data_IF_398683985879
#
_entry.id   IF_398683985879
#
_cell.length_a   1.000
_cell.length_b   1.000
_cell.length_c   1.000
_cell.angle_alpha   90.00
_cell.angle_beta   90.00
_cell.angle_gamma   90.00
#
_symmetry.space_group_name_H-M   'P 1'
#
loop_
_entity.id
_entity.type
_entity.pdbx_description
1 polymer ?
#
# COMPACT_ATOMS: atom_id res chain seq x y z
N UNK A 1 -3.74 10.63 -2.97
CA UNK A 1 -4.16 9.41 -3.09
C UNK A 1 -2.93 8.41 -2.86
N UNK A 2 -2.48 7.36 -1.86
CA UNK A 2 -1.57 7.08 -1.44
C UNK A 2 -0.21 6.11 -2.16
N UNK A 3 0.48 6.52 -2.40
CA UNK A 3 1.49 6.44 -3.49
C UNK A 3 2.47 5.13 -3.03
N UNK A 4 2.55 4.00 -3.12
CA UNK A 4 3.12 2.82 -2.07
C UNK A 4 4.17 2.00 -3.29
N UNK A 5 5.54 1.55 -2.51
CA UNK A 5 6.28 1.25 -2.62
C UNK A 5 7.09 -0.25 -2.03
N UNK A 6 8.08 -1.02 -2.60
CA UNK A 6 8.62 -1.94 -1.83
C UNK A 6 9.82 -1.70 -1.85
N UNK A 7 10.42 -2.21 -0.66
CA UNK A 7 12.03 -2.36 -0.60
C UNK A 7 11.98 -4.03 -0.30
N UNK A 8 12.82 -4.60 -1.25
CA UNK A 8 12.79 -5.98 -1.20
C UNK A 8 14.68 -6.71 -1.05
N UNK A 9 14.52 -7.33 -0.60
CA UNK A 9 16.17 -8.06 -0.61
C UNK A 9 16.35 -9.27 0.49
N UNK A 10 17.49 -10.26 0.47
CA UNK A 10 17.45 -11.00 1.27
C UNK A 10 17.86 -10.77 2.32
N UNK A 11 17.88 -11.68 3.40
CA UNK A 11 18.23 -11.82 4.94
C UNK A 11 19.87 -10.75 5.08
N UNK A 12 19.54 -10.00 5.87
CA UNK A 12 20.96 -8.83 6.40
C UNK A 12 21.37 -8.56 5.00
N UNK A 13 20.43 -8.27 4.06
CA UNK A 13 21.03 -7.43 2.39
C UNK A 13 21.22 -5.75 2.80
N UNK A 14 20.51 -5.37 4.18
CA UNK A 14 20.52 -4.15 4.37
C UNK A 14 19.39 -3.04 4.22
N UNK A 15 18.20 -3.74 3.90
CA UNK A 15 17.12 -3.35 3.20
C UNK A 15 16.29 -2.37 4.57
N UNK A 16 16.17 -2.65 5.92
CA UNK A 16 16.34 -1.57 6.78
C UNK A 16 16.54 -0.40 6.69
N UNK A 17 18.13 -0.11 6.28
CA UNK A 17 19.31 0.84 6.24
C UNK A 17 18.38 1.85 5.23
N UNK A 18 17.95 1.02 4.26
CA UNK A 18 17.43 1.60 3.00
C UNK A 18 16.06 2.13 3.24
N UNK A 19 15.33 1.50 3.89
CA UNK A 19 13.86 2.22 4.23
C UNK A 19 13.93 3.41 4.66
N UNK A 20 14.74 3.12 5.96
CA UNK A 20 14.45 3.91 7.15
C UNK A 20 15.79 5.54 6.25
N UNK A 21 16.80 5.21 5.33
CA UNK A 21 17.25 6.86 4.24
C UNK A 21 15.96 6.91 3.43
N UNK A 22 15.23 6.24 2.66
CA UNK A 22 14.24 7.02 2.00
C UNK A 22 13.11 7.65 2.96
N UNK A 23 12.36 7.00 4.12
CA UNK A 23 11.90 7.30 4.83
C UNK A 23 12.00 8.74 5.52
N UNK A 24 13.27 8.84 5.86
CA UNK A 24 13.83 10.13 5.99
C UNK A 24 13.88 11.44 5.45
N UNK A 25 14.34 10.93 3.84
CA UNK A 25 14.26 12.04 2.76
C UNK A 25 12.86 12.30 1.93
N UNK A 26 11.89 11.58 2.74
CA UNK A 26 10.40 12.01 2.13
C UNK A 26 9.83 12.49 3.32
N UNK A 27 10.12 12.30 4.50
CA UNK A 27 9.88 13.16 5.45
C UNK A 27 10.42 14.68 5.31
N UNK A 28 11.77 14.66 5.30
CA UNK A 28 12.94 16.22 4.59
C UNK A 28 11.78 16.74 3.57
N UNK A 29 11.46 15.94 2.48
CA UNK A 29 10.64 17.01 1.49
C UNK A 29 9.30 17.51 1.91
N UNK A 30 8.23 17.15 2.99
CA UNK A 30 7.02 17.48 3.75
C UNK A 30 6.33 15.99 3.32
N UNK A 31 6.57 15.13 3.02
CA UNK A 31 5.14 13.74 2.83
C UNK A 31 4.88 13.23 4.10
N UNK A 32 3.68 12.90 4.42
CA UNK A 32 3.54 11.86 5.17
C UNK A 32 3.58 10.64 5.11
N UNK A 33 4.33 9.82 5.62
CA UNK A 33 4.68 8.25 5.36
C UNK A 33 5.04 7.47 6.10
N UNK A 34 3.66 6.36 5.82
CA UNK A 34 3.97 4.92 6.48
C UNK A 34 4.76 3.98 6.14
N UNK A 35 5.23 2.79 6.95
CA UNK A 35 5.88 2.01 6.88
C UNK A 35 5.24 0.72 7.21
N UNK A 36 5.02 -1.08 6.03
CA UNK A 36 4.54 -1.96 6.77
C UNK A 36 5.79 -2.80 6.58
N UNK A 37 5.77 -3.83 7.31
CA UNK A 37 6.71 -4.74 7.33
C UNK A 37 6.44 -5.99 7.38
N UNK A 38 6.95 -6.91 6.46
CA UNK A 38 6.92 -8.32 6.71
C UNK A 38 7.86 -9.08 7.32
N UNK A 39 6.98 -10.18 8.14
CA UNK A 39 7.59 -10.52 9.42
C UNK A 39 6.92 -11.93 9.29
N UNK A 40 7.77 -12.95 9.04
CA UNK A 40 7.73 -14.60 8.78
C UNK A 40 7.12 -15.39 9.77
N UNK A 41 7.89 -14.63 10.93
CA UNK A 41 7.85 -15.53 11.94
C UNK A 41 6.25 -15.58 12.51
N UNK A 42 5.25 -16.86 12.98
CA UNK A 42 4.35 -17.03 12.95
C UNK A 42 3.82 -16.86 14.53
N UNK A 43 5.24 -16.60 15.43
CA UNK A 43 4.62 -16.53 17.11
C UNK A 43 5.12 -14.92 17.43
N UNK A 44 5.38 -14.03 16.06
CA UNK A 44 5.88 -12.70 16.34
C UNK A 44 4.72 -11.99 17.06
N UNK A 45 5.08 -11.39 18.24
CA UNK A 45 4.32 -10.26 18.60
C UNK A 45 5.13 -8.42 19.16
N UNK A 46 4.31 -7.51 18.65
CA UNK A 46 4.67 -5.91 18.45
C UNK A 46 5.21 -5.79 20.12
N UNK A 47 3.90 -6.99 21.15
CA UNK A 47 3.81 -6.25 22.38
C UNK A 47 4.68 -6.92 23.45
N UNK A 48 5.30 -6.09 24.66
CA UNK A 48 6.42 -6.96 25.66
C UNK A 48 5.41 -8.01 26.53
N UNK A 49 6.16 -8.80 26.95
CA UNK A 49 5.87 -10.22 27.74
C UNK A 49 5.50 -9.33 29.38
N UNK A 50 4.28 -9.68 30.03
CA UNK A 50 4.30 -9.17 31.10
C UNK A 50 3.65 -8.05 31.41
N UNK A 51 3.12 -7.01 29.97
CA UNK A 51 2.38 -5.53 30.51
C UNK A 51 0.79 -6.32 30.22
N UNK A 52 -0.18 -5.00 30.32
CA UNK A 52 -1.16 -5.17 30.56
C UNK A 52 -1.97 -5.67 29.13
N UNK A 53 -1.49 -5.01 28.35
CA UNK A 53 -2.31 -5.05 26.54
C UNK A 53 -1.77 -7.14 26.43
N UNK A 54 -0.66 -7.56 26.59
CA UNK A 54 -0.01 -8.53 26.60
C UNK A 54 -1.40 -9.02 27.07
N UNK A 55 -1.68 -9.25 28.52
CA UNK A 55 -2.46 -10.22 29.45
C UNK A 55 -3.62 -10.12 28.97
N UNK A 56 -4.18 -9.36 28.62
CA UNK A 56 -5.47 -8.88 27.65
C UNK A 56 -5.65 -9.41 26.66
N UNK A 57 -4.65 -9.59 25.46
CA UNK A 57 -4.39 -10.41 24.17
C UNK A 57 -4.54 -12.02 24.48
N UNK A 58 -3.99 -12.32 25.60
CA UNK A 58 -3.63 -13.44 26.49
C UNK A 58 -5.05 -13.85 27.02
N UNK A 59 -5.38 -13.14 27.52
CA UNK A 59 -6.87 -13.40 28.25
C UNK A 59 -7.79 -13.56 27.19
N UNK A 60 -7.47 -13.24 25.46
CA UNK A 60 -8.41 -13.84 24.85
C UNK A 60 -8.81 -12.81 23.45
N UNK A 61 -8.95 -11.19 24.40
CA UNK A 61 -8.87 -9.89 23.21
C UNK A 61 -8.06 -10.08 22.14
N UNK A 62 -9.36 -10.01 21.16
CA UNK A 62 -9.07 -10.28 19.96
C UNK A 62 -8.20 -9.07 18.91
N UNK A 63 -9.03 -7.54 19.97
CA UNK A 63 -8.12 -6.46 19.39
C UNK A 63 -7.79 -5.55 20.60
N UNK A 64 -6.48 -5.10 20.86
CA UNK A 64 -6.09 -4.32 22.06
C UNK A 64 -5.73 -3.07 21.79
N UNK A 65 -6.39 -2.33 22.04
CA UNK A 65 -5.55 -1.00 21.84
C UNK A 65 -4.95 -0.13 23.11
N UNK A 66 -3.96 0.46 22.85
CA UNK A 66 -3.33 1.15 23.92
C UNK A 66 -3.55 2.71 23.80
N UNK A 67 -4.04 3.69 24.50
CA UNK A 67 -3.79 5.10 24.10
C UNK A 67 -3.28 5.82 25.07
N UNK A 68 -2.20 6.28 24.63
CA UNK A 68 -1.28 7.17 25.38
C UNK A 68 -0.97 8.60 24.69
N UNK A 69 -0.46 9.79 25.37
CA UNK A 69 -1.22 10.98 25.11
C UNK A 69 -0.50 11.42 23.85
N UNK A 70 0.47 10.77 23.21
CA UNK A 70 1.18 10.78 22.11
C UNK A 70 1.61 9.64 20.66
N UNK A 71 0.47 8.83 21.59
CA UNK A 71 1.04 7.42 20.84
C UNK A 71 -0.46 6.73 20.87
N UNK A 72 -1.13 6.01 19.55
CA UNK A 72 -2.38 5.53 20.09
C UNK A 72 -1.74 3.90 19.07
N UNK A 73 -1.49 2.48 19.84
CA UNK A 73 -1.25 0.72 19.23
C UNK A 73 -2.42 0.56 19.34
N UNK A 74 -2.72 -0.24 17.89
CA UNK A 74 -3.58 -1.09 17.88
C UNK A 74 -3.33 -2.62 17.47
N UNK A 75 -3.38 -2.98 18.60
CA UNK A 75 -2.76 -4.77 17.58
C UNK A 75 -3.74 -5.55 18.07
N UNK A 76 -4.40 -6.15 16.50
CA UNK A 76 -5.10 -6.70 15.97
C UNK A 76 -4.57 -8.22 15.60
N UNK A 77 -4.88 -9.61 16.45
CA UNK A 77 -4.86 -11.07 16.31
C UNK A 77 -5.59 -11.85 14.70
N UNK A 78 -5.10 -11.58 14.07
CA UNK A 78 -5.95 -12.04 13.03
C UNK A 78 -4.87 -12.17 11.56
N UNK A 79 -4.98 -12.89 10.48
CA UNK A 79 -4.54 -13.02 9.12
C UNK A 79 -4.98 -11.33 8.41
N UNK A 80 -4.25 -11.25 7.87
CA UNK A 80 -4.62 -10.01 6.53
C UNK A 80 -3.65 -9.82 5.50
N UNK A 81 -3.99 -9.28 4.00
CA UNK A 81 -3.17 -9.70 3.15
C UNK A 81 -2.80 -8.34 3.26
N UNK A 82 -1.33 -7.54 2.50
CA UNK A 82 -1.03 -6.58 2.26
C UNK A 82 -2.18 -5.26 1.59
N UNK A 83 -2.71 -5.57 0.69
CA UNK A 83 -3.58 -4.57 0.44
C UNK A 83 -4.50 -4.20 1.03
N UNK A 84 -5.26 -5.44 1.81
CA UNK A 84 -6.00 -5.02 3.37
C UNK A 84 -5.50 -3.85 3.77
N UNK A 85 -4.52 -4.41 4.22
CA UNK A 85 -3.64 -3.12 5.09
C UNK A 85 -3.23 -1.63 4.33
N UNK A 86 -2.48 -1.90 3.18
CA UNK A 86 -2.54 -1.02 2.26
C UNK A 86 -3.59 0.22 1.95
N UNK A 87 -4.91 0.04 1.79
CA UNK A 87 -5.96 0.26 1.79
C UNK A 87 -6.87 0.94 3.14
N UNK A 88 -6.36 0.50 4.45
CA UNK A 88 -6.85 0.81 5.64
C UNK A 88 -6.11 1.70 5.75
N UNK A 89 -5.38 2.04 5.28
CA UNK A 89 -4.13 3.13 5.75
C UNK A 89 -4.98 4.77 5.04
N UNK A 90 -4.54 5.77 5.75
CA UNK A 90 -5.45 7.19 4.92
C UNK A 90 -4.66 8.57 5.58
N UNK A 91 -4.50 9.39 4.70
CA UNK A 91 -4.15 10.54 5.24
C UNK A 91 -2.44 10.60 5.41
N UNK A 92 -2.18 9.61 4.38
CA UNK A 92 -0.49 9.64 4.31
C UNK A 92 -0.17 9.59 2.45
N UNK A 93 0.70 10.48 2.14
CA UNK A 93 1.11 10.50 0.96
C UNK A 93 2.08 9.16 0.14
N UNK A 94 2.77 8.49 1.00
CA UNK A 94 3.63 7.51 0.84
C UNK A 94 3.45 6.63 1.71
N UNK A 95 3.58 5.05 1.44
CA UNK A 95 3.79 3.86 2.10
C UNK A 95 5.00 2.95 1.32
N UNK A 96 5.87 3.04 2.73
CA UNK A 96 6.93 1.66 2.21
C UNK A 96 6.88 0.34 2.73
N UNK A 97 6.99 -0.80 1.80
CA UNK A 97 6.53 -2.03 2.28
C UNK A 97 7.77 -2.43 2.19
N UNK A 98 8.30 -2.92 4.00
CA UNK A 98 9.74 -3.73 3.46
C UNK A 98 8.88 -5.23 3.56
N UNK A 99 10.03 -6.04 2.85
CA UNK A 99 9.83 -7.54 2.37
C UNK A 99 9.08 -7.87 1.53
N UNK A 100 7.92 -8.74 1.34
CA UNK A 100 7.26 -9.12 0.49
C UNK A 100 7.68 -9.54 -0.95
N UNK A 101 8.80 -10.55 -0.69
CA UNK A 101 9.53 -10.38 -2.07
C UNK A 101 8.95 -10.92 -3.47
N UNK A 102 7.81 -12.02 -2.72
CA UNK A 102 6.91 -12.41 -4.44
C UNK A 102 5.61 -11.57 -4.43
N UNK A 103 5.36 -10.50 -4.09
CA UNK A 103 4.38 -9.29 -4.01
C UNK A 103 4.16 -8.82 -5.18
N UNK A 104 3.72 -8.92 -6.22
CA UNK A 104 3.46 -7.96 -7.70
C UNK A 104 2.89 -7.20 -7.45
N UNK A 105 2.97 -5.68 -8.62
CA UNK A 105 1.84 -4.93 -8.39
C UNK A 105 2.12 -3.42 -7.65
N UNK A 106 3.53 -3.68 -7.04
CA UNK A 106 4.08 -1.59 -6.17
C UNK A 106 5.02 -1.95 -7.19
N UNK A 107 6.00 -0.16 -7.30
CA UNK A 107 6.79 -0.14 -7.27
C UNK A 107 8.06 -0.89 -6.25
N UNK A 108 9.13 -1.73 -7.25
CA UNK A 108 10.03 -2.41 -6.33
C UNK A 108 11.63 -1.70 -6.17
N UNK A 109 12.02 -1.45 -5.03
CA UNK A 109 13.83 -1.47 -4.80
C UNK A 109 14.00 -2.30 -4.76
N UNK A 110 15.04 -2.81 -5.07
CA UNK A 110 16.07 -4.19 -4.62
C UNK A 110 16.98 -3.96 -4.15
N UNK A 111 17.14 -4.27 -3.03
CA UNK A 111 18.62 -4.37 -2.08
C UNK A 111 19.46 -5.87 -2.29
N UNK A 112 20.54 -5.60 -2.77
CA UNK A 112 21.42 -6.79 -2.95
C UNK A 112 22.30 -6.54 -2.58
N UNK A 113 23.49 -7.61 -2.71
CA UNK A 113 24.87 -7.72 -1.67
C UNK A 113 25.70 -8.09 -2.69
N UNK A 114 25.49 -8.73 -3.84
CA UNK A 114 25.68 -9.46 -5.19
C UNK A 114 24.90 -9.03 -6.39
N UNK A 115 25.48 -9.66 -7.56
CA UNK A 115 24.57 -9.25 -9.06
C UNK A 115 24.15 -10.58 -8.38
N UNK A 116 24.11 -11.90 -8.22
CA UNK A 116 23.61 -13.42 -8.04
C UNK A 116 22.07 -13.00 -7.25
N UNK A 117 22.40 -12.27 -5.97
CA UNK A 117 21.07 -11.39 -5.44
C UNK A 117 20.03 -10.97 -6.02
N UNK A 118 21.12 -9.91 -6.67
CA UNK A 118 19.62 -9.28 -7.88
C UNK A 118 19.26 -9.39 -8.98
N UNK A 119 19.61 -10.19 -9.57
CA UNK A 119 19.44 -11.26 -10.78
C UNK A 119 17.97 -11.81 -10.27
N UNK A 120 18.01 -12.63 -8.91
CA UNK A 120 16.99 -13.47 -8.07
C UNK A 120 15.84 -12.78 -7.55
N UNK A 121 15.95 -11.07 -7.96
CA UNK A 121 14.95 -10.84 -7.54
C UNK A 121 14.48 -9.46 -8.08
N UNK A 122 14.98 -9.09 -9.06
CA UNK A 122 14.40 -7.84 -10.08
C UNK A 122 12.84 -8.68 -10.79
N UNK A 123 12.40 -7.82 -11.16
CA UNK A 123 10.95 -8.13 -11.87
C UNK A 123 10.87 -7.26 -12.67
N UNK A 124 9.43 -6.66 -13.23
CA UNK A 124 9.41 -6.15 -14.36
C UNK A 124 8.53 -4.59 -12.97
N UNK A 125 8.65 -4.88 -11.83
CA UNK A 125 8.35 -3.60 -11.09
C UNK A 125 9.53 -3.17 -10.39
N UNK A 126 10.72 -3.43 -11.01
CA UNK A 126 12.01 -2.95 -10.23
C UNK A 126 12.04 -1.70 -10.52
N UNK A 127 12.26 -0.51 -10.08
CA UNK A 127 12.36 0.60 -10.49
C UNK A 127 13.90 1.28 -10.07
N UNK A 128 14.35 0.55 -9.20
CA UNK A 128 15.73 0.87 -8.39
C UNK A 128 16.74 -0.82 -7.56
N UNK A 129 17.84 -0.47 -8.12
CA UNK A 129 18.56 -1.03 -7.70
C UNK A 129 19.59 -0.41 -6.31
N UNK A 130 19.71 -1.18 -4.69
CA UNK A 130 20.97 -0.28 -4.12
C UNK A 130 21.71 -1.59 -3.59
N UNK A 131 23.02 -1.14 -3.39
CA UNK A 131 23.98 -2.33 -3.30
C UNK A 131 24.92 -2.89 -3.82
N UNK A 132 24.20 -3.43 -5.26
CA UNK A 132 24.83 -4.31 -6.37
C UNK A 132 24.57 -3.62 -7.22
N UNK A 133 25.09 -4.16 -8.77
CA UNK A 133 24.52 -3.71 -10.15
C UNK A 133 23.10 -4.33 -10.61
N UNK A 134 22.62 -3.70 -10.85
CA UNK A 134 21.19 -4.56 -12.40
C UNK A 134 21.33 -4.39 -13.42
N UNK A 135 21.19 -5.45 -14.14
CA UNK A 135 21.11 -5.02 -15.65
C UNK A 135 20.12 -4.00 -16.00
N UNK A 136 20.06 -3.28 -16.95
CA UNK A 136 19.29 -1.96 -17.06
C UNK A 136 18.62 -1.20 -16.59
N UNK A 137 18.47 -1.23 -15.39
CA UNK A 137 17.66 -0.62 -13.79
C UNK A 137 18.91 0.33 -13.23
N UNK A 138 18.51 1.51 -12.76
CA UNK A 138 18.90 2.66 -12.07
C UNK A 138 20.00 1.87 -11.05
N UNK A 139 21.40 2.13 -10.33
CA UNK A 139 21.61 1.64 -9.78
C UNK A 139 22.46 2.30 -8.57
N UNK A 140 22.16 2.35 -7.39
CA UNK A 140 22.68 3.44 -6.17
C UNK A 140 23.48 2.84 -5.69
N UNK A 141 24.35 3.47 -4.54
CA UNK A 141 25.23 3.11 -3.47
C UNK A 141 23.99 3.39 -2.43
N UNK A 142 24.27 2.92 -1.25
CA UNK A 142 23.81 3.40 -0.03
C UNK A 142 23.47 4.62 0.58
N UNK A 143 24.62 5.70 0.16
CA UNK A 143 24.91 7.22 -0.06
C UNK A 143 24.02 7.54 -0.63
N UNK A 144 23.44 7.04 -1.72
CA UNK A 144 23.03 8.00 -3.19
C UNK A 144 21.25 8.24 -2.50
N UNK A 145 20.56 8.49 -1.39
CA UNK A 145 19.55 8.69 -0.91
C UNK A 145 18.73 9.48 -1.97
N UNK A 146 19.19 10.70 -2.21
CA UNK A 146 18.18 11.54 -2.81
C UNK A 146 18.03 11.41 -4.35
N UNK A 147 19.22 10.39 -5.04
CA UNK A 147 18.76 10.16 -6.15
C UNK A 147 17.84 8.97 -6.20
N UNK A 148 17.53 8.14 -5.04
CA UNK A 148 16.97 7.06 -5.03
C UNK A 148 15.44 7.46 -4.52
N UNK A 149 15.18 8.48 -4.31
CA UNK A 149 13.77 9.31 -3.42
C UNK A 149 13.46 10.15 -5.03
N UNK A 150 14.37 10.76 -5.62
CA UNK A 150 13.73 11.19 -7.26
C UNK A 150 13.01 10.33 -8.07
N UNK A 151 13.79 9.01 -8.07
CA UNK A 151 12.51 7.77 -8.87
C UNK A 151 11.99 7.14 -8.00
N UNK A 152 11.49 7.21 -6.85
CA UNK A 152 10.20 6.77 -5.94
C UNK A 152 9.49 7.95 -6.24
N UNK A 153 9.80 9.43 -6.34
CA UNK A 153 8.60 9.97 -6.66
C UNK A 153 8.20 9.99 -8.18
N UNK A 154 8.76 9.70 -8.99
CA UNK A 154 8.40 9.72 -10.37
C UNK A 154 7.96 8.17 -10.85
N UNK A 155 8.15 6.94 -9.70
CA UNK A 155 7.63 6.04 -10.36
C UNK A 155 6.98 4.98 -9.42
N UNK A 156 6.87 5.83 -8.10
CA UNK A 156 5.87 4.98 -7.08
C UNK A 156 4.50 5.11 -7.06
N UNK A 157 3.10 4.17 -7.45
CA UNK A 157 2.05 4.62 -7.82
C UNK A 157 0.78 4.02 -6.55
N UNK A 158 -0.64 4.58 -6.48
CA UNK A 158 -0.85 3.82 -5.81
C UNK A 158 -1.15 2.29 -5.66
N UNK A 159 -1.51 1.49 -4.73
CA UNK A 159 -2.17 0.67 -5.27
C UNK A 159 -3.13 0.05 -6.02
N UNK A 160 -2.94 -1.16 -6.84
CA UNK A 160 -3.92 -1.18 -8.15
C UNK A 160 -4.92 -2.19 -7.71
N UNK A 161 -6.70 -1.98 -8.19
CA UNK A 161 -7.56 -2.38 -7.06
C UNK A 161 -7.58 -4.17 -7.49
N UNK A 162 -6.38 -4.87 -8.23
CA UNK A 162 -6.73 -6.29 -8.81
C UNK A 162 -7.73 -6.69 -9.70
N UNK A 163 -8.84 -5.55 -10.01
CA UNK A 163 -9.80 -6.09 -10.30
C UNK A 163 -9.51 -6.77 -11.83
N UNK A 164 -8.70 -6.74 -12.46
CA UNK A 164 -8.43 -7.31 -14.29
C UNK A 164 -9.68 -6.39 -14.96
N UNK A 165 -10.25 -5.37 -14.91
CA UNK A 165 -11.37 -4.86 -15.70
C UNK A 165 -11.46 -4.51 -16.90
N UNK A 166 -9.94 -4.72 -17.41
CA UNK A 166 -9.39 -4.57 -18.34
C UNK A 166 -9.52 -2.93 -19.63
N UNK A 167 -10.49 -2.01 -18.53
CA UNK A 167 -10.74 -0.93 -18.92
C UNK A 167 -9.37 0.62 -19.18
N UNK A 168 -8.40 0.27 -18.78
CA UNK A 168 -7.20 0.62 -19.01
C UNK A 168 -6.45 0.48 -20.10
N UNK A 169 -7.39 -0.90 -20.72
CA UNK A 169 -6.42 -1.83 -22.49
C UNK A 169 -5.61 -2.64 -22.57
N UNK A 170 -5.00 -2.75 -21.12
CA UNK A 170 -4.50 -3.89 -20.15
C UNK A 170 -5.19 -5.00 -20.07
N UNK A 171 -4.45 -6.65 -20.23
CA UNK A 171 -5.10 -7.71 -19.72
C UNK A 171 -5.56 -8.04 -18.22
N UNK A 172 -4.33 -7.52 -17.37
CA UNK A 172 -4.45 -7.41 -15.91
C UNK A 172 -3.84 -6.53 -15.57
N UNK A 173 -4.68 -5.58 -13.90
CA UNK A 173 -3.73 -4.74 -13.22
C UNK A 173 -2.04 -5.27 -13.30
N UNK A 174 -1.89 -6.74 -12.99
CA UNK A 174 -0.44 -6.78 -13.13
C UNK A 174 0.51 -6.28 -14.26
N UNK A 175 0.17 -6.17 -15.37
CA UNK A 175 0.09 -5.42 -16.89
C UNK A 175 0.33 -4.55 -17.10
N UNK A 176 -0.91 -3.45 -16.28
CA UNK A 176 -0.93 -2.12 -16.51
C UNK A 176 0.53 -1.61 -15.49
N UNK A 177 0.56 -2.32 -14.07
CA UNK A 177 1.59 -1.68 -13.08
C UNK A 177 3.13 -1.81 -13.99
N UNK A 178 3.13 -3.05 -14.73
CA UNK A 178 4.60 -2.88 -15.26
C UNK A 178 4.24 -2.26 -16.52
N UNK A 179 3.78 -1.71 -17.22
CA UNK A 179 3.27 -0.32 -17.92
C UNK A 179 3.48 0.75 -17.23
N UNK A 180 2.61 1.10 -16.28
CA UNK A 180 3.37 2.76 -15.32
C UNK A 180 5.07 2.14 -14.91
N UNK A 181 5.49 1.27 -14.81
CA UNK A 181 7.07 1.29 -13.99
C UNK A 181 8.10 1.47 -15.36
N UNK A 182 7.61 1.00 -16.81
CA UNK A 182 8.31 0.54 -17.38
C UNK A 182 8.07 2.56 -18.36
N UNK A 183 7.22 3.24 -17.78
CA UNK A 183 6.93 4.71 -18.29
C UNK A 183 5.79 4.52 -19.90
N UNK A 184 5.38 3.42 -19.62
CA UNK A 184 4.47 3.17 -20.77
C UNK A 184 3.24 3.67 -21.15
N UNK A 185 2.42 4.00 -20.01
CA UNK A 185 1.43 4.67 -19.33
C UNK A 185 1.61 5.37 -17.97
N UNK A 186 0.84 6.19 -17.94
CA UNK A 186 0.86 6.75 -15.91
C UNK A 186 -0.22 5.93 -15.55
N UNK A 187 -0.16 5.70 -13.99
CA UNK A 187 -0.88 4.94 -13.38
C UNK A 187 -2.34 5.97 -13.11
N UNK A 188 -2.53 7.69 -13.49
CA UNK A 188 -3.58 7.80 -13.56
C UNK A 188 -4.70 7.58 -15.16
N UNK A 189 -4.12 6.89 -14.88
CA UNK A 189 -4.93 6.29 -16.75
C UNK A 189 -5.81 5.08 -15.72
N UNK A 190 -5.93 4.33 -14.88
CA UNK A 190 -6.49 3.44 -14.25
C UNK A 190 -7.70 4.45 -13.57
N UNK A 191 -8.93 3.97 -14.77
CA UNK A 191 -10.23 5.13 -14.42
C UNK A 191 -10.95 4.04 -12.84
N UNK A 192 -10.06 2.99 -12.68
CA UNK A 192 -11.03 2.48 -11.63
C UNK A 192 -10.43 3.02 -9.87
N UNK A 193 -9.18 3.58 -10.10
CA UNK A 193 -8.46 4.15 -9.09
C UNK A 193 -9.33 5.66 -8.96
N UNK A 194 -9.35 6.28 -9.82
CA UNK A 194 -10.06 7.51 -10.01
C UNK A 194 -11.83 7.71 -9.45
N UNK A 195 -12.53 6.49 -8.62
CA UNK A 195 -13.62 6.08 -8.19
C UNK A 195 -14.03 7.20 -7.31
N UNK A 196 -15.22 7.50 -7.42
CA UNK A 196 -16.13 8.69 -7.37
C UNK A 196 -17.20 8.07 -5.86
N UNK A 197 -17.21 6.69 -5.86
CA UNK A 197 -17.78 5.69 -4.89
C UNK A 197 -16.62 4.44 -4.02
N UNK A 198 -16.76 4.66 -3.33
CA UNK A 198 -16.45 3.68 -1.92
C UNK A 198 -17.59 2.81 -1.37
N UNK A 199 -17.49 1.52 -1.79
CA UNK A 199 -18.17 0.75 -0.95
C UNK A 199 -17.73 -0.05 -0.14
N UNK A 200 -18.20 -0.46 1.14
CA UNK A 200 -17.51 -1.22 2.23
C UNK A 200 -18.31 -2.19 2.66
N UNK A 201 -17.72 -3.62 3.09
CA UNK A 201 -19.21 -4.22 3.44
C UNK A 201 -18.06 -4.99 4.28
N UNK A 202 -18.87 -5.00 5.57
CA UNK A 202 -18.09 -5.32 7.35
C UNK A 202 -16.75 -5.14 7.67
N UNK A 203 -16.61 -3.56 7.03
CA UNK A 203 -15.24 -2.99 7.06
C UNK A 203 -14.83 -3.10 6.06
N UNK A 204 -14.89 -3.88 4.98
CA UNK A 204 -13.78 -4.26 3.99
C UNK A 204 -14.33 -3.08 2.32
N UNK A 205 -13.82 -2.67 2.39
CA UNK A 205 -13.51 -1.69 0.91
C UNK A 205 -13.48 -2.72 -0.13
N UNK A 206 -14.32 -2.72 -1.27
CA UNK A 206 -15.18 -3.41 -2.64
C UNK A 206 -14.85 -3.14 -3.42
N UNK A 207 -13.45 -2.75 -4.21
CA UNK A 207 -13.32 -2.26 -5.34
C UNK A 207 -14.17 -2.74 -6.62
N UNK A 208 -14.67 -1.07 -7.21
CA UNK A 208 -15.89 -1.63 -8.13
C UNK A 208 -15.14 -0.91 -9.71
N UNK A 209 -15.73 -1.74 -10.37
CA UNK A 209 -15.38 -1.42 -12.02
C UNK A 209 -16.73 -0.33 -12.13
N UNK A 210 -16.14 0.00 -13.27
CA UNK A 210 -16.86 1.72 -13.93
C UNK A 210 -18.00 1.68 -14.07
N UNK A 211 -18.90 0.11 -14.28
CA UNK A 211 -20.47 -0.15 -14.55
C UNK A 211 -20.86 0.31 -13.08
N UNK A 212 -20.41 -0.83 -12.36
CA UNK A 212 -20.79 -0.73 -10.91
C UNK A 212 -20.93 0.59 -10.57
N UNK A 213 -19.77 1.12 -10.57
CA UNK A 213 -19.68 2.54 -10.07
C UNK A 213 -20.73 3.30 -10.76
N UNK A 214 -20.93 3.43 -12.01
CA UNK A 214 -22.58 4.19 -12.40
C UNK A 214 -23.37 4.25 -12.35
N UNK A 215 -24.07 2.57 -11.78
CA UNK A 215 -24.96 2.26 -11.29
C UNK A 215 -25.22 2.76 -10.49
N UNK A 216 -24.75 2.51 -9.09
CA UNK A 216 -24.41 3.01 -7.50
C UNK A 216 -24.21 4.74 -7.61
N UNK A 217 -23.50 5.16 -7.89
CA UNK A 217 -23.73 6.41 -8.27
C UNK A 217 -25.02 7.06 -8.47
N UNK A 218 -25.64 6.28 -9.55
CA UNK A 218 -26.52 7.07 -10.30
C UNK A 218 -27.92 6.30 -9.06
N UNK A 219 -28.22 5.52 -8.56
CA UNK A 219 -29.04 4.67 -7.73
C UNK A 219 -28.79 5.75 -6.30
N UNK A 220 -28.02 6.29 -6.07
CA UNK A 220 -28.08 6.62 -4.87
C UNK A 220 -28.33 8.16 -5.06
N UNK A 221 -27.72 9.06 -5.71
CA UNK A 221 -28.30 10.68 -6.72
C UNK A 221 -29.64 10.05 -6.69
N UNK A 222 -30.17 9.66 -7.46
CA UNK A 222 -31.28 9.70 -7.60
C UNK A 222 -32.64 9.54 -6.52
N UNK A 223 -32.43 8.47 -5.39
CA UNK A 223 -32.87 8.32 -4.23
C UNK A 223 -32.70 9.50 -3.00
N UNK A 224 -31.74 9.83 -2.95
CA UNK A 224 -31.33 11.41 -2.55
C UNK A 224 -31.92 12.31 -3.08
N UNK A 225 -31.77 12.73 -3.90
CA UNK A 225 -32.29 14.39 -4.58
C UNK A 225 -33.68 14.25 -4.43
N UNK A 226 -34.82 13.59 -3.85
CA UNK A 226 -36.08 13.77 -3.95
C UNK A 226 -35.76 14.17 -2.36
N UNK A 227 -34.61 14.24 -1.20
CA UNK A 227 -34.90 14.03 -0.16
C UNK A 227 -34.89 16.15 0.10
N UNK A 228 -35.85 16.10 1.08
CA UNK A 228 -35.28 17.79 1.62
C UNK A 228 -34.32 17.83 2.29
N UNK A 229 -33.96 19.04 1.86
CA UNK A 229 -32.48 19.04 2.64
C UNK A 229 -31.38 18.38 2.02
N UNK A 230 -31.27 17.67 0.84
CA UNK A 230 -30.15 16.75 0.67
C UNK A 230 -29.37 17.72 -0.48
N UNK A 231 -28.57 18.72 0.08
CA UNK A 231 -27.48 19.49 -0.38
C UNK A 231 -26.25 19.39 0.02
N UNK A 232 -25.86 18.50 -0.89
CA UNK A 232 -24.18 18.26 -0.37
C UNK A 232 -23.26 17.89 -1.73
N UNK A 233 -22.00 17.63 -1.52
CA UNK A 233 -20.58 17.30 -2.06
C UNK A 233 -20.37 15.42 -2.36
N UNK A 234 -20.76 15.25 -0.68
CA UNK A 234 -20.68 14.20 -0.66
C UNK A 234 -21.97 13.33 0.23
N UNK A 235 -22.22 11.88 0.00
CA UNK A 235 -23.56 11.39 0.46
C UNK A 235 -22.59 10.00 0.74
N UNK A 236 -23.40 10.07 1.43
CA UNK A 236 -23.13 8.55 2.94
C UNK A 236 -24.12 8.03 2.95
N UNK A 237 -24.40 6.63 2.64
CA UNK A 237 -25.26 5.79 2.46
C UNK A 237 -24.69 4.02 3.68
N UNK A 238 -25.28 4.15 4.75
CA UNK A 238 -24.92 2.93 5.47
C UNK A 238 -26.10 1.61 5.70
N UNK A 239 -25.94 0.76 5.29
CA UNK A 239 -27.25 -0.35 5.14
C UNK A 239 -27.13 -1.26 6.49
N UNK A 240 -27.41 -1.64 7.43
CA UNK A 240 -27.57 -2.76 8.05
C UNK A 240 -28.25 -3.65 8.04
N UNK A 241 -28.10 -4.93 7.85
CA UNK A 241 -28.66 -5.81 8.15
C UNK A 241 -29.37 -6.22 9.33
N UNK A 242 -30.84 -6.12 9.87
CA UNK A 242 -31.53 -6.22 10.98
C UNK A 242 -31.19 -7.97 10.77
N UNK A 243 -30.89 -8.88 12.07
CA UNK A 243 -31.10 -10.48 12.17
C UNK A 243 -32.82 -11.17 12.56
#
# INVERSE_FOLDING_TARGET
MIRALSVTGFHKAGKTKVVVAILRELVRRGYLVGTVKHIPEKDFTIDQSGKDTWTHARAGARIVVALAPREVAKIERRSARLEEILEGLSGLDFVIVEGFKKFKGLAKIVVAKNEVEAKRLVDEFTIACVGSRCIRIPTFGFGQVKKIVDIVEQKAYPPLPGLNCKHCGFESCENFAAAVVSGKTRWDACQTLQSQVKVTIDGRQIPLNLFAQKILVGAVRGMTSSLKGAKGEQIEVKVVKHA
#
